data_IF_740282715894
#
_entry.id   IF_740282715894
#
_cell.length_a   1.000
_cell.length_b   1.000
_cell.length_c   1.000
_cell.angle_alpha   90.00
_cell.angle_beta   90.00
_cell.angle_gamma   90.00
#
_symmetry.space_group_name_H-M   'P 1'
#
loop_
_entity.id
_entity.type
_entity.pdbx_description
1 polymer ?
#
# COMPACT_ATOMS: atom_id res chain seq x y z
N UNK A 1 12.42 -70.61 -19.63
CA UNK A 1 11.35 -69.12 -18.95
C UNK A 1 11.40 -67.75 -18.78
N UNK A 2 11.83 -67.24 -19.15
CA UNK A 2 12.78 -66.19 -18.92
C UNK A 2 11.02 -65.23 -18.67
N UNK A 3 10.92 -64.47 -17.41
CA UNK A 3 9.95 -63.48 -17.14
C UNK A 3 10.72 -61.99 -17.39
N UNK A 4 10.20 -61.78 -18.15
CA UNK A 4 10.68 -59.92 -18.65
C UNK A 4 9.59 -58.99 -17.43
N UNK A 5 10.47 -58.45 -16.83
CA UNK A 5 9.69 -57.28 -15.91
C UNK A 5 9.67 -55.87 -16.40
N UNK A 6 8.13 -55.64 -17.07
CA UNK A 6 8.62 -54.24 -17.58
C UNK A 6 8.04 -53.35 -16.28
N UNK A 7 9.17 -52.38 -16.12
CA UNK A 7 9.04 -51.32 -14.97
C UNK A 7 8.66 -50.13 -16.28
N UNK A 8 7.36 -50.12 -15.57
CA UNK A 8 6.42 -48.95 -15.80
C UNK A 8 6.75 -47.65 -14.83
N UNK A 9 8.07 -46.64 -15.73
CA UNK A 9 8.18 -45.34 -15.14
C UNK A 9 7.12 -44.48 -15.69
N UNK A 10 6.47 -44.53 -14.08
CA UNK A 10 5.46 -43.32 -13.97
C UNK A 10 6.23 -42.06 -14.23
N UNK A 11 6.55 -40.89 -14.88
CA UNK A 11 6.71 -39.07 -15.25
C UNK A 11 5.83 -38.53 -14.35
N UNK A 12 5.54 -39.01 -13.01
CA UNK A 12 4.87 -37.56 -12.32
C UNK A 12 5.13 -36.27 -12.84
N UNK A 13 5.02 -35.83 -13.62
CA UNK A 13 4.94 -34.17 -14.36
C UNK A 13 4.01 -33.59 -13.00
N UNK A 14 5.04 -33.19 -12.42
CA UNK A 14 5.30 -31.94 -11.35
C UNK A 14 4.70 -30.84 -12.06
N UNK A 15 3.69 -30.54 -12.66
CA UNK A 15 3.46 -28.74 -13.15
C UNK A 15 3.15 -28.04 -12.17
N UNK A 16 4.79 -27.57 -12.21
CA UNK A 16 4.97 -26.52 -11.00
C UNK A 16 4.08 -24.96 -12.01
N UNK A 17 2.87 -24.72 -11.69
CA UNK A 17 2.45 -23.65 -11.69
C UNK A 17 3.03 -22.72 -11.87
N UNK A 18 4.01 -22.28 -12.13
CA UNK A 18 5.20 -20.62 -12.32
C UNK A 18 4.48 -19.94 -12.15
N UNK A 19 3.47 -19.46 -10.78
CA UNK A 19 2.43 -18.27 -10.27
C UNK A 19 3.56 -16.91 -11.13
N UNK A 20 2.88 -16.86 -12.36
CA UNK A 20 3.48 -15.51 -12.76
C UNK A 20 3.89 -14.39 -11.69
N UNK A 21 5.08 -13.85 -11.47
CA UNK A 21 5.26 -13.20 -10.46
C UNK A 21 4.31 -12.19 -10.24
N UNK A 22 3.68 -11.43 -9.88
CA UNK A 22 2.49 -10.04 -10.45
C UNK A 22 3.04 -9.19 -10.17
N UNK A 23 3.52 -8.65 -11.30
CA UNK A 23 4.46 -7.18 -11.44
C UNK A 23 3.96 -6.12 -10.63
N UNK A 24 3.22 -6.24 -9.42
CA UNK A 24 2.37 -5.41 -8.35
C UNK A 24 3.52 -4.68 -8.14
N UNK A 25 3.83 -3.48 -7.81
CA UNK A 25 4.56 -2.55 -7.44
C UNK A 25 5.01 -1.83 -8.88
N UNK A 26 4.56 -1.72 -9.75
CA UNK A 26 5.11 -1.05 -10.76
C UNK A 26 3.63 -0.42 -11.44
N UNK A 27 4.30 0.45 -12.53
CA UNK A 27 3.14 1.51 -13.14
C UNK A 27 2.74 0.69 -14.30
N UNK A 28 1.16 0.74 -14.30
CA UNK A 28 0.29 -0.27 -15.35
C UNK A 28 -0.02 1.13 -16.43
N UNK A 29 -0.18 0.42 -17.68
CA UNK A 29 -0.75 1.20 -19.03
C UNK A 29 -1.96 0.95 -19.22
N UNK A 30 -2.18 -0.26 -18.50
CA UNK A 30 -3.66 -1.19 -18.99
C UNK A 30 -4.47 -1.02 -17.46
N UNK A 31 -5.40 -0.45 -17.95
CA UNK A 31 -6.88 -0.43 -16.78
C UNK A 31 -7.15 -1.64 -16.31
N UNK A 32 -7.33 -2.96 -16.91
CA UNK A 32 -7.98 -4.17 -17.03
C UNK A 32 -6.99 -5.11 -16.44
N UNK A 33 -5.72 -4.85 -16.70
CA UNK A 33 -4.39 -5.66 -15.71
C UNK A 33 -4.18 -5.02 -14.70
N UNK A 34 -4.55 -3.70 -14.31
CA UNK A 34 -4.59 -2.98 -12.79
C UNK A 34 -5.70 -3.20 -12.17
N UNK A 35 -7.08 -3.45 -12.50
CA UNK A 35 -8.23 -3.97 -11.63
C UNK A 35 -7.98 -5.08 -11.10
N UNK A 36 -7.90 -6.00 -12.35
CA UNK A 36 -8.10 -7.25 -12.07
C UNK A 36 -6.66 -8.07 -11.10
N UNK A 37 -5.64 -7.04 -11.13
CA UNK A 37 -4.46 -7.34 -9.94
C UNK A 37 -4.57 -6.45 -8.63
N UNK A 38 -5.13 -5.82 -8.91
CA UNK A 38 -5.98 -4.74 -7.65
C UNK A 38 -6.70 -5.66 -6.62
N UNK A 39 -8.10 -6.15 -7.80
CA UNK A 39 -8.63 -7.38 -6.70
C UNK A 39 -8.36 -8.48 -6.20
N UNK A 40 -7.55 -8.72 -6.99
CA UNK A 40 -6.38 -9.78 -6.31
C UNK A 40 -5.41 -9.73 -4.27
N UNK A 41 -5.21 -8.69 -5.13
CA UNK A 41 -4.30 -8.19 -3.44
C UNK A 41 -5.47 -7.64 -2.42
N UNK A 42 -6.62 -7.20 -3.04
CA UNK A 42 -7.73 -6.76 -2.18
C UNK A 42 -8.70 -7.92 -1.27
N UNK A 43 -8.59 -8.94 -2.49
CA UNK A 43 -9.18 -10.44 -1.98
C UNK A 43 -7.98 -10.61 -0.97
N UNK A 44 -7.03 -10.89 -1.26
CA UNK A 44 -6.08 -11.69 -0.20
C UNK A 44 -6.14 -10.66 1.27
N UNK A 45 -6.17 -9.61 1.28
CA UNK A 45 -6.31 -9.09 2.33
C UNK A 45 -7.46 -9.10 3.32
N UNK A 46 -8.41 -9.02 2.26
CA UNK A 46 -9.73 -9.08 2.89
C UNK A 46 -9.74 -10.55 3.70
N UNK A 47 -9.06 -11.83 3.02
CA UNK A 47 -9.00 -12.93 3.56
C UNK A 47 -8.22 -13.12 4.33
N UNK A 48 -7.11 -12.46 4.57
CA UNK A 48 -6.21 -12.26 5.81
C UNK A 48 -6.92 -11.13 6.86
N UNK A 49 -7.68 -10.14 6.96
CA UNK A 49 -8.30 -9.41 7.93
C UNK A 49 -9.49 -10.80 8.35
N UNK A 50 -10.39 -11.18 7.79
CA UNK A 50 -11.52 -12.23 7.85
C UNK A 50 -10.77 -13.18 8.92
N UNK A 51 -9.75 -13.82 8.76
CA UNK A 51 -8.97 -15.25 9.15
C UNK A 51 -8.53 -14.98 10.54
N UNK A 52 -8.36 -13.42 11.07
CA UNK A 52 -8.08 -12.57 12.64
C UNK A 52 -9.37 -12.23 12.82
N UNK A 53 -10.22 -11.83 12.19
CA UNK A 53 -11.46 -10.97 12.41
C UNK A 53 -12.72 -11.41 11.91
N UNK A 54 -13.01 -12.94 12.29
CA UNK A 54 -14.27 -13.78 11.60
C UNK A 54 -15.51 -12.92 11.14
N UNK A 55 -16.12 -12.26 12.51
CA UNK A 55 -17.01 -11.41 12.65
C UNK A 55 -17.31 -10.07 12.33
N UNK A 56 -15.91 -9.51 12.04
CA UNK A 56 -15.84 -8.39 11.10
C UNK A 56 -16.77 -8.39 9.81
N UNK A 57 -17.59 -7.54 9.62
CA UNK A 57 -18.18 -7.22 8.57
C UNK A 57 -17.23 -6.73 7.36
N UNK A 58 -16.37 -7.09 6.85
CA UNK A 58 -15.13 -6.33 6.34
C UNK A 58 -15.46 -6.71 4.64
N UNK A 59 -16.41 -5.53 4.09
CA UNK A 59 -15.98 -5.69 2.51
C UNK A 59 -15.91 -4.12 1.67
N UNK A 60 -14.93 -4.62 1.04
CA UNK A 60 -13.93 -3.50 0.05
C UNK A 60 -14.17 -3.47 -1.39
N UNK A 61 -14.40 -3.01 -1.90
CA UNK A 61 -14.96 -2.77 -3.20
C UNK A 61 -13.16 -1.88 -4.11
N UNK A 62 -12.24 -2.42 -5.02
CA UNK A 62 -11.19 -2.10 -5.84
C UNK A 62 -12.05 -1.35 -7.23
N UNK A 63 -11.70 -0.40 -7.45
CA UNK A 63 -12.48 0.67 -8.20
C UNK A 63 -11.15 1.48 -8.94
N UNK A 64 -11.20 1.61 -10.34
CA UNK A 64 -10.23 2.07 -11.30
C UNK A 64 -10.97 3.98 -11.13
N UNK A 65 -10.48 4.98 -10.17
CA UNK A 65 -10.88 6.51 -10.51
C UNK A 65 -9.80 7.42 -9.89
N UNK A 66 -9.04 7.73 -11.11
CA UNK A 66 -7.62 8.42 -11.01
C UNK A 66 -7.64 9.53 -10.41
N UNK A 67 -9.00 10.41 -10.54
CA UNK A 67 -8.78 12.08 -10.11
C UNK A 67 -10.32 12.15 -9.46
N UNK A 68 -9.55 13.05 -8.57
CA UNK A 68 -8.35 14.23 -8.39
C UNK A 68 -7.42 13.84 -7.15
N UNK A 69 -8.02 13.20 -6.79
CA UNK A 69 -6.85 12.29 -5.31
C UNK A 69 -5.88 11.60 -5.87
N UNK A 70 -6.09 10.70 -6.78
CA UNK A 70 -5.00 9.91 -7.14
C UNK A 70 -5.47 8.16 -6.47
N UNK A 71 -5.26 7.91 -5.16
CA UNK A 71 -5.25 6.73 -4.17
C UNK A 71 -6.51 7.52 -3.20
N UNK A 72 -7.42 6.63 -2.69
CA UNK A 72 -8.55 7.51 -1.66
C UNK A 72 -9.17 6.10 -1.05
N UNK A 73 -9.73 5.41 -0.08
CA UNK A 73 -10.78 4.86 0.41
C UNK A 73 -12.00 6.03 1.10
N UNK A 74 -13.27 5.29 0.29
CA UNK A 74 -14.18 6.19 0.32
C UNK A 74 -15.51 5.39 0.82
N UNK A 75 -16.35 4.75 2.05
CA UNK A 75 -17.19 4.13 2.82
C UNK A 75 -17.12 2.97 1.99
N UNK A 76 -17.02 2.18 1.52
CA UNK A 76 -16.88 0.73 0.87
C UNK A 76 -15.82 0.38 -0.01
N UNK A 77 -15.20 1.38 -0.85
CA UNK A 77 -14.66 1.37 -1.88
C UNK A 77 -13.24 1.90 -1.67
N UNK A 78 -12.18 1.33 -2.25
CA UNK A 78 -10.88 2.03 -2.77
C UNK A 78 -10.50 2.06 -4.12
N UNK A 79 -10.37 3.28 -4.14
CA UNK A 79 -9.73 3.97 -5.95
C UNK A 79 -8.23 4.05 -6.28
N UNK A 80 -8.12 3.55 -7.04
CA UNK A 80 -7.07 3.78 -7.78
C UNK A 80 -6.46 4.07 -8.75
N UNK A 81 -5.33 5.10 -8.96
CA UNK A 81 -4.94 5.69 -9.96
C UNK A 81 -4.35 4.97 -11.49
N UNK A 82 -4.92 4.95 -12.12
CA UNK A 82 -3.99 4.49 -13.44
C UNK A 82 -3.36 6.06 -14.42
N UNK A 83 -1.67 5.48 -14.59
CA UNK A 83 -0.61 6.68 -14.22
C UNK A 83 -1.10 7.18 -15.53
N UNK A 84 -1.48 7.02 -16.98
CA UNK A 84 -1.54 7.72 -18.52
C UNK A 84 -3.10 8.41 -17.55
N UNK A 85 -3.81 8.27 -17.02
CA UNK A 85 -4.97 9.53 -16.50
C UNK A 85 -4.73 10.21 -15.10
N UNK A 86 -3.30 10.58 -14.86
CA UNK A 86 -2.54 11.09 -14.06
C UNK A 86 -2.14 12.96 -14.51
N UNK A 87 -2.82 13.64 -14.23
CA UNK A 87 -3.22 14.92 -14.81
C UNK A 87 -1.14 15.45 -15.07
N UNK A 88 -0.96 16.08 -15.66
CA UNK A 88 0.50 16.93 -15.77
C UNK A 88 0.91 17.84 -14.27
N UNK A 89 0.35 18.14 -13.66
CA UNK A 89 0.78 18.88 -12.83
C UNK A 89 1.33 17.62 -11.50
N UNK A 90 0.23 16.93 -11.74
CA UNK A 90 0.47 15.90 -10.43
C UNK A 90 1.89 14.82 -11.08
N UNK A 91 1.94 14.32 -12.20
CA UNK A 91 2.56 13.83 -12.73
C UNK A 91 4.30 15.20 -12.57
N UNK A 92 3.85 16.13 -12.83
CA UNK A 92 5.18 17.16 -12.35
C UNK A 92 5.95 16.98 -10.95
N UNK A 93 4.96 16.97 -9.71
CA UNK A 93 5.42 16.95 -8.72
C UNK A 93 6.23 14.88 -8.32
N UNK A 94 5.93 14.39 -9.21
CA UNK A 94 6.78 12.77 -8.92
C UNK A 94 7.92 13.40 -10.31
N UNK A 95 8.32 13.63 -10.98
CA UNK A 95 9.49 14.56 -11.84
C UNK A 95 10.29 14.64 -11.00
N UNK A 96 9.70 16.10 -10.01
CA UNK A 96 10.67 16.96 -8.96
C UNK A 96 11.30 16.28 -8.37
N UNK A 97 10.86 15.94 -7.83
CA UNK A 97 10.71 14.78 -5.99
C UNK A 97 11.58 13.82 -6.77
N UNK A 98 11.20 13.04 -7.26
CA UNK A 98 12.00 11.84 -7.51
C UNK A 98 13.43 12.18 -8.28
N UNK A 99 13.20 13.44 -9.15
CA UNK A 99 14.46 13.72 -10.05
C UNK A 99 14.51 13.97 -11.47
N UNK A 100 13.78 13.13 -11.91
CA UNK A 100 13.41 13.02 -13.13
C UNK A 100 12.01 12.43 -14.10
N UNK A 101 11.67 12.49 -15.10
CA UNK A 101 10.00 11.38 -15.43
C UNK A 101 10.45 9.70 -15.49
N UNK A 102 11.71 9.16 -15.60
CA UNK A 102 11.23 7.95 -15.36
C UNK A 102 11.54 7.40 -13.94
N UNK A 103 12.58 8.14 -12.75
CA UNK A 103 11.98 8.01 -11.42
C UNK A 103 10.78 8.75 -10.93
N UNK A 104 10.19 9.58 -11.48
CA UNK A 104 8.71 9.84 -11.17
C UNK A 104 7.60 8.87 -11.49
N UNK A 105 7.63 8.23 -12.75
CA UNK A 105 6.91 6.98 -12.99
C UNK A 105 6.97 6.09 -12.36
N UNK A 106 8.23 5.62 -11.91
CA UNK A 106 8.63 4.53 -10.92
C UNK A 106 8.44 4.34 -9.34
N UNK A 107 8.45 5.82 -9.10
CA UNK A 107 8.06 6.57 -7.81
C UNK A 107 6.65 6.14 -7.30
N UNK A 108 5.33 6.46 -8.60
CA UNK A 108 4.33 6.42 -8.76
C UNK A 108 3.76 4.78 -8.57
N UNK A 109 4.83 3.74 -9.80
CA UNK A 109 4.46 2.44 -9.91
C UNK A 109 4.62 1.82 -7.94
N UNK A 110 5.62 2.18 -7.83
CA UNK A 110 6.16 1.68 -6.27
C UNK A 110 4.72 1.99 -4.96
N UNK A 111 4.53 3.23 -5.12
CA UNK A 111 3.94 3.46 -4.40
C UNK A 111 2.24 3.58 -4.39
N UNK A 112 1.66 3.78 -5.52
CA UNK A 112 0.49 4.21 -6.00
C UNK A 112 -0.05 2.60 -6.63
N UNK A 113 0.38 2.08 -7.49
CA UNK A 113 0.20 0.55 -7.97
C UNK A 113 0.79 -0.38 -7.29
N UNK A 114 1.30 0.30 -5.44
CA UNK A 114 1.54 -0.54 -5.26
C UNK A 114 1.54 -0.69 -3.70
N UNK A 115 2.39 -0.05 -2.74
CA UNK A 115 1.97 0.38 -1.36
C UNK A 115 0.89 0.59 -0.93
N UNK A 116 0.49 1.49 -1.14
CA UNK A 116 -0.59 2.38 -0.83
C UNK A 116 -2.21 1.06 -1.50
N UNK A 117 -2.41 0.39 -1.97
CA UNK A 117 -3.58 -0.19 -2.22
C UNK A 117 -3.84 -0.70 -0.53
N UNK A 118 -3.35 -1.27 0.12
CA UNK A 118 -3.20 -1.93 1.69
C UNK A 118 -3.20 -0.79 2.84
N UNK A 119 -2.86 0.41 2.19
CA UNK A 119 -3.00 1.47 3.16
C UNK A 119 -4.43 1.63 3.22
N UNK A 120 -4.50 1.94 2.12
CA UNK A 120 -6.41 2.56 1.44
C UNK A 120 -7.43 1.00 2.34
N UNK A 121 -6.99 -0.09 2.07
CA UNK A 121 -7.62 -1.23 3.00
C UNK A 121 -7.22 -0.90 4.36
N UNK A 122 -5.74 -0.19 5.26
CA UNK A 122 -6.12 -0.11 6.66
C UNK A 122 -6.96 1.31 6.83
N UNK A 123 -7.19 2.40 6.44
CA UNK A 123 -8.67 3.01 6.68
C UNK A 123 -9.76 2.24 6.37
N UNK A 124 -10.00 1.33 5.41
CA UNK A 124 -11.07 0.90 5.71
C UNK A 124 -11.54 -0.28 7.35
N UNK A 125 -10.02 -0.63 7.17
CA UNK A 125 -10.54 -1.97 8.84
C UNK A 125 -10.25 -0.91 9.81
N UNK A 126 -9.67 0.74 9.59
CA UNK A 126 -10.54 1.20 10.97
C UNK A 126 -11.74 1.84 10.32
N UNK A 127 -12.67 2.38 9.35
CA UNK A 127 -13.97 2.31 9.17
C UNK A 127 -14.65 1.18 10.09
N UNK A 128 -14.43 0.20 9.26
CA UNK A 128 -15.68 -1.11 9.94
C UNK A 128 -15.50 -1.35 11.53
N UNK A 129 -14.11 -0.89 12.10
CA UNK A 129 -13.95 -1.54 13.23
C UNK A 129 -14.01 0.02 14.24
N UNK A 130 -13.95 1.44 13.87
CA UNK A 130 -14.62 2.23 14.50
C UNK A 130 -15.55 3.40 14.17
N UNK A 131 -16.71 2.83 13.27
CA UNK A 131 -17.29 3.58 12.17
C UNK A 131 -16.75 4.88 11.70
N UNK A 132 -15.56 5.57 11.67
CA UNK A 132 -15.15 6.44 11.11
C UNK A 132 -13.33 6.38 10.94
N UNK A 133 -13.22 7.46 9.91
CA UNK A 133 -11.50 7.51 9.50
C UNK A 133 -11.72 9.17 9.91
N UNK A 134 -10.41 9.48 11.35
CA UNK A 134 -10.37 10.52 12.16
C UNK A 134 -9.81 11.80 10.79
N UNK A 135 -9.26 10.78 9.98
CA UNK A 135 -8.72 12.12 9.36
C UNK A 135 -7.48 13.23 10.05
N UNK A 136 -6.58 12.15 10.49
CA UNK A 136 -5.42 12.60 11.47
C UNK A 136 -4.05 11.95 10.86
N UNK A 137 -2.54 12.32 11.21
CA UNK A 137 -1.86 12.33 11.68
C UNK A 137 -1.70 10.58 11.92
N UNK A 138 -2.53 10.33 12.76
CA UNK A 138 -2.27 8.94 13.74
C UNK A 138 -3.12 7.82 12.59
N UNK A 139 -3.84 8.42 12.44
CA UNK A 139 -5.15 7.89 11.18
C UNK A 139 -3.88 7.38 10.13
N UNK A 140 -3.21 8.24 9.46
CA UNK A 140 -2.35 7.92 8.31
C UNK A 140 -1.22 6.67 8.72
N UNK A 141 -0.88 6.98 9.96
CA UNK A 141 0.74 6.30 10.82
C UNK A 141 -0.28 5.11 10.71
N UNK A 142 -1.49 4.90 11.54
CA UNK A 142 -1.77 3.46 11.34
C UNK A 142 -2.58 2.57 10.28
N UNK A 143 -2.66 3.24 9.01
CA UNK A 143 -2.81 3.16 8.05
C UNK A 143 -1.88 2.45 7.22
N UNK A 144 -0.67 3.11 6.96
CA UNK A 144 0.62 2.74 6.77
C UNK A 144 1.61 1.65 7.12
N UNK A 145 1.03 1.58 8.74
CA UNK A 145 1.55 0.37 9.56
C UNK A 145 1.32 -1.17 9.16
N UNK A 146 -0.71 -0.61 9.12
CA UNK A 146 -1.70 -2.19 8.40
C UNK A 146 -0.85 -2.45 7.20
N UNK A 147 -0.77 -1.21 6.30
CA UNK A 147 -0.04 -1.83 4.83
C UNK A 147 1.74 -2.48 5.07
N UNK A 148 2.66 -1.83 5.83
CA UNK A 148 3.89 -2.36 6.00
C UNK A 148 3.51 -3.61 6.70
N UNK A 149 2.88 -4.13 7.43
CA UNK A 149 3.02 -5.21 8.24
C UNK A 149 2.07 -6.42 6.95
N UNK A 150 1.27 -6.05 6.57
CA UNK A 150 0.58 -6.76 5.74
C UNK A 150 1.97 -7.40 4.45
N UNK A 151 2.11 -6.49 3.73
CA UNK A 151 3.18 -6.48 2.55
C UNK A 151 4.56 -7.50 3.37
N UNK A 152 4.93 -7.36 4.33
CA UNK A 152 6.16 -8.39 5.20
C UNK A 152 5.49 -9.33 5.66
N UNK A 153 3.93 -9.73 5.64
CA UNK A 153 3.47 -11.32 5.63
C UNK A 153 3.22 -11.55 3.97
N UNK A 154 3.09 -10.74 3.06
CA UNK A 154 3.51 -11.24 1.82
C UNK A 154 4.59 -11.56 1.33
N UNK A 155 5.77 -11.37 1.86
CA UNK A 155 6.85 -11.77 1.84
C UNK A 155 7.67 -11.09 0.68
N UNK A 156 7.00 -9.70 0.55
CA UNK A 156 7.28 -8.12 -0.34
C UNK A 156 8.54 -7.52 0.16
N UNK A 157 9.56 -7.88 0.94
CA UNK A 157 10.76 -7.27 1.28
C UNK A 157 11.60 -6.60 0.70
N UNK A 158 11.59 -7.22 -0.97
CA UNK A 158 12.34 -6.37 -1.71
C UNK A 158 11.47 -4.86 -2.11
N UNK A 159 10.44 -5.04 -2.68
CA UNK A 159 9.66 -3.95 -2.91
C UNK A 159 9.58 -3.08 -1.71
N UNK A 160 9.53 -3.42 -0.65
CA UNK A 160 9.60 -3.00 0.66
C UNK A 160 10.67 -1.54 0.70
N UNK A 161 11.91 -2.09 1.05
CA UNK A 161 13.52 -1.87 0.59
C UNK A 161 12.80 -0.98 -0.79
N UNK A 162 12.54 -1.14 -1.67
CA UNK A 162 13.17 -0.19 -2.39
C UNK A 162 11.74 1.15 -2.57
N UNK A 163 10.96 1.07 -1.68
CA UNK A 163 10.02 2.11 -1.41
C UNK A 163 10.49 2.85 -0.19
N UNK A 164 11.10 2.14 0.34
CA UNK A 164 12.06 3.07 1.12
C UNK A 164 12.85 3.50 0.61
N UNK A 165 14.09 3.27 0.25
CA UNK A 165 14.88 3.93 -0.77
C UNK A 165 14.40 5.30 -1.14
N UNK A 166 13.40 5.00 -1.83
CA UNK A 166 12.69 6.00 -2.75
C UNK A 166 12.10 6.47 -2.05
N UNK A 167 11.54 6.18 -0.85
CA UNK A 167 11.02 7.46 0.10
C UNK A 167 12.11 8.26 0.99
N UNK A 168 13.16 7.78 1.42
CA UNK A 168 14.32 8.92 1.16
C UNK A 168 14.93 9.87 1.11
N UNK A 169 14.80 9.01 -0.51
CA UNK A 169 15.30 10.07 -1.62
C UNK A 169 14.46 11.37 -1.69
N UNK A 170 12.89 10.70 -2.08
CA UNK A 170 11.73 11.98 -2.40
C UNK A 170 12.06 12.84 -0.91
N UNK A 171 12.05 12.56 0.06
CA UNK A 171 11.61 13.29 1.33
C UNK A 171 12.38 14.03 1.80
N UNK A 172 13.86 13.70 1.21
CA UNK A 172 14.88 15.05 1.16
C UNK A 172 14.80 15.71 0.16
N UNK A 173 14.07 16.06 -0.35
CA UNK A 173 13.88 16.72 -1.79
C UNK A 173 12.99 17.57 -0.98
N UNK A 174 11.41 17.65 -0.14
CA UNK A 174 10.45 17.90 -0.23
C UNK A 174 10.66 18.99 1.39
N UNK A 175 10.37 20.50 0.72
CA UNK A 175 10.50 21.20 2.16
C UNK A 175 10.07 20.59 3.61
N UNK A 176 10.50 20.77 4.65
CA UNK A 176 10.01 20.74 5.78
C UNK A 176 8.67 21.79 6.34
N UNK A 177 7.73 21.18 6.16
CA UNK A 177 6.40 22.12 6.69
C UNK A 177 6.47 22.83 8.19
N UNK A 178 7.19 21.49 9.03
CA UNK A 178 7.42 22.09 10.71
C UNK A 178 7.78 22.72 11.33
N UNK A 179 7.14 24.02 12.21
CA UNK A 179 7.96 24.94 12.39
C UNK A 179 9.04 24.61 13.48
N UNK A 180 9.84 25.08 13.69
CA UNK A 180 10.87 25.10 14.86
C UNK A 180 10.27 24.93 16.13
N UNK A 181 10.38 23.63 16.85
CA UNK A 181 9.88 23.48 18.19
C UNK A 181 8.56 22.83 17.88
N UNK A 182 8.05 22.50 16.79
CA UNK A 182 7.05 21.85 16.57
C UNK A 182 7.12 19.91 16.41
N UNK A 183 6.18 19.29 16.74
CA UNK A 183 6.89 18.19 16.06
C UNK A 183 6.02 17.87 15.13
N UNK A 184 5.93 17.09 14.15
CA UNK A 184 5.45 16.57 12.91
C UNK A 184 3.72 16.00 13.12
N UNK A 185 3.56 15.48 14.23
CA UNK A 185 2.36 15.22 14.70
C UNK A 185 1.21 15.80 15.43
N UNK A 186 2.10 17.25 15.81
CA UNK A 186 1.53 18.25 16.57
C UNK A 186 1.09 19.40 15.31
N UNK A 187 1.92 19.55 14.36
CA UNK A 187 1.40 20.49 13.17
C UNK A 187 0.52 19.80 12.50
N UNK A 188 0.63 18.30 11.67
CA UNK A 188 -0.36 17.28 10.98
C UNK A 188 -1.61 17.37 12.22
N UNK A 189 -1.78 17.46 13.17
CA UNK A 189 -2.93 17.26 13.83
C UNK A 189 -3.91 17.86 13.77
N UNK A 190 -2.91 19.44 13.74
CA UNK A 190 -3.77 21.13 13.91
C UNK A 190 -4.32 21.45 12.66
N UNK A 191 -3.02 20.84 11.04
CA UNK A 191 -3.07 21.42 10.03
C UNK A 191 -4.00 20.83 8.80
N UNK A 192 -4.59 18.98 9.11
CA UNK A 192 -4.61 18.30 8.89
C UNK A 192 -5.06 18.25 7.60
N UNK A 193 -6.13 19.11 7.37
CA UNK A 193 -6.83 19.52 5.89
C UNK A 193 -6.75 20.39 5.04
N UNK A 194 -5.58 21.46 5.52
CA UNK A 194 -4.94 22.19 4.60
C UNK A 194 -3.65 21.33 4.32
N UNK A 195 -3.03 20.82 5.29
CA UNK A 195 -2.05 20.02 4.70
C UNK A 195 -1.91 18.96 3.67
N UNK A 196 -3.15 18.15 3.78
CA UNK A 196 -3.83 17.34 2.55
C UNK A 196 -3.93 17.63 0.85
N UNK A 197 -3.96 19.32 1.31
CA UNK A 197 -4.39 19.65 -0.50
C UNK A 197 -2.85 20.09 -0.82
N UNK A 198 -2.27 20.11 -0.22
CA UNK A 198 -0.57 20.03 -0.70
C UNK A 198 0.12 18.77 -0.83
N UNK A 199 0.79 18.33 -2.10
CA UNK A 199 1.06 17.34 -2.51
C UNK A 199 2.63 17.43 -1.58
N UNK A 200 3.67 18.60 -1.51
CA UNK A 200 4.77 18.81 -1.15
C UNK A 200 4.64 18.51 0.38
N UNK A 201 4.03 19.16 1.14
CA UNK A 201 3.38 18.80 2.43
C UNK A 201 2.93 17.50 2.99
N UNK A 202 1.95 16.94 2.38
CA UNK A 202 1.60 15.38 2.90
C UNK A 202 2.26 14.74 2.20
N UNK A 203 3.13 14.70 1.61
CA UNK A 203 4.47 14.15 0.75
C UNK A 203 4.98 13.74 1.84
N UNK A 204 5.71 15.27 2.80
CA UNK A 204 6.53 15.11 3.64
C UNK A 204 6.27 13.88 4.61
N UNK A 205 5.23 14.43 5.10
CA UNK A 205 4.35 13.63 6.17
C UNK A 205 4.49 12.29 5.76
N UNK A 206 3.99 11.84 4.72
CA UNK A 206 3.50 10.11 4.04
C UNK A 206 5.38 9.51 4.35
N UNK A 207 6.06 10.34 3.29
CA UNK A 207 7.27 9.32 3.20
C UNK A 207 8.02 9.51 4.69
N UNK A 208 7.80 10.25 5.27
CA UNK A 208 8.33 10.11 6.57
C UNK A 208 8.05 9.48 7.91
N UNK A 209 6.62 8.98 7.40
CA UNK A 209 6.13 8.16 8.00
C UNK A 209 6.36 6.67 7.73
N UNK A 210 5.95 6.74 6.71
CA UNK A 210 6.63 5.43 5.75
C UNK A 210 8.11 4.59 6.02
N UNK A 211 9.25 5.82 6.20
CA UNK A 211 10.81 5.62 6.93
C UNK A 211 10.25 5.33 8.54
N UNK A 212 9.89 5.64 8.91
CA UNK A 212 9.79 5.50 10.56
C UNK A 212 8.98 4.16 11.02
N UNK A 213 8.23 3.70 9.87
CA UNK A 213 7.86 2.46 10.42
C UNK A 213 8.41 1.03 9.32
N UNK A 214 8.81 1.75 8.44
CA UNK A 214 9.81 0.94 7.90
C UNK A 214 10.88 0.21 9.01
N UNK A 215 11.41 1.07 10.20
CA UNK A 215 12.59 1.15 10.21
C UNK A 215 12.49 0.46 12.08
N UNK A 216 11.01 0.16 12.26
CA UNK A 216 10.83 0.27 13.66
C UNK A 216 10.89 -1.29 13.69
N UNK A 217 11.47 -1.58 14.58
CA UNK A 217 11.91 -3.50 14.72
C UNK A 217 11.24 -3.94 15.92
N UNK A 218 10.46 -2.99 16.28
CA UNK A 218 9.26 -3.32 17.20
C UNK A 218 7.66 -3.48 17.14
N UNK A 219 7.78 -3.09 16.27
CA UNK A 219 5.89 -3.53 15.41
C UNK A 219 5.62 -4.99 15.38
N UNK A 220 4.47 -5.54 15.68
CA UNK A 220 4.41 -6.97 15.86
C UNK A 220 3.96 -7.38 14.27
N UNK A 221 3.62 -8.28 14.07
CA UNK A 221 3.14 -9.29 13.07
C UNK A 221 2.05 -8.78 12.50
N UNK A 222 1.52 -8.73 11.39
CA UNK A 222 0.41 -8.28 11.01
C UNK A 222 -1.03 -9.16 11.45
N UNK A 223 -0.91 -10.18 12.02
CA UNK A 223 -2.09 -10.59 12.51
C UNK A 223 -2.41 -10.44 14.20
N UNK A 224 -0.83 -10.04 14.62
CA UNK A 224 -1.21 -9.81 15.79
C UNK A 224 -1.94 -8.32 15.86
N UNK A 225 -0.89 -7.70 15.40
CA UNK A 225 -1.52 -6.11 15.11
C UNK A 225 -2.99 -5.89 14.89
N UNK A 226 -3.48 -6.67 13.83
CA UNK A 226 -5.12 -6.54 13.36
C UNK A 226 -5.77 -7.04 14.64
N UNK A 227 -4.79 -8.14 15.66
CA UNK A 227 -6.37 -8.59 16.24
C UNK A 227 -6.11 -7.59 17.75
N UNK A 228 -4.93 -7.36 18.23
CA UNK A 228 -5.01 -5.70 18.89
C UNK A 228 -6.09 -4.50 18.93
N UNK A 229 -6.03 -4.22 17.33
CA UNK A 229 -7.11 -2.91 16.85
C UNK A 229 -8.24 -3.40 16.84
N UNK A 230 -8.88 -4.84 17.07
CA UNK A 230 -10.52 -5.10 16.50
C UNK A 230 -11.34 -5.33 16.90
N UNK A 231 -11.20 -4.93 18.48
CA UNK A 231 -11.92 -4.73 19.22
C UNK A 231 -12.48 -3.05 18.95
N UNK A 232 -13.56 -3.09 19.02
CA UNK A 232 -14.01 -1.74 19.34
C UNK A 232 -14.22 -1.29 20.72
N UNK A 233 -13.49 -0.41 21.36
CA UNK A 233 -13.75 0.45 22.60
C UNK A 233 -14.87 0.53 23.38
#
# INVERSE_FOLDING_TARGET
MKKSILLSFVCLLLTFSASAQRNWFTTYTDSVALVKDANQVSSQFIKDIKKVCPNLKFEVKTILHTTPYLIYFERDTANLPLWVQVIEQQKGFFYEVAGNESEGKKAFGLFFNGFYLPHELGHAFEYFTKGRIEGSYQSEYFANTIAMLWWKKQKRGKELKECYDYAKKMWAKLPNPVPEGMTIEDYFGKNYEQATQDPYVYGYMQFKQFILIYEDQSLPDFDTFIKQHSNPK
#
